data_IF_644962509734
#
_entry.id   IF_644962509734
#
_cell.length_a   1.000
_cell.length_b   1.000
_cell.length_c   1.000
_cell.angle_alpha   90.00
_cell.angle_beta   90.00
_cell.angle_gamma   90.00
#
_symmetry.space_group_name_H-M   'P 1'
#
loop_
_entity.id
_entity.type
_entity.pdbx_description
1 polymer ?
#
# COMPACT_ATOMS: atom_id res chain seq x y z
N UNK A 1 -1.32 -8.96 6.69
CA UNK A 1 -2.31 -8.14 6.98
C UNK A 1 -1.70 -6.41 6.36
N UNK A 2 -2.47 -5.48 6.17
CA UNK A 2 -2.31 -4.55 5.68
C UNK A 2 -1.37 -3.65 6.97
N UNK A 3 -0.64 -2.51 6.51
CA UNK A 3 0.13 -1.64 7.40
C UNK A 3 -0.82 -1.05 8.04
N UNK A 4 -0.56 -1.37 9.54
CA UNK A 4 -1.42 -0.93 10.44
C UNK A 4 -1.33 0.24 11.26
N UNK A 5 -0.29 1.29 10.58
CA UNK A 5 0.32 2.25 10.59
C UNK A 5 0.53 3.56 9.03
N UNK A 6 -0.55 3.28 8.29
CA UNK A 6 -0.66 3.61 7.10
C UNK A 6 -2.29 4.45 7.53
N UNK A 7 -1.94 5.71 7.17
CA UNK A 7 -3.08 6.91 7.07
C UNK A 7 -3.82 7.24 5.42
N UNK A 8 -4.82 7.02 5.27
CA UNK A 8 -5.58 7.70 3.92
C UNK A 8 -5.80 8.71 4.08
N UNK A 9 -5.29 9.72 3.27
CA UNK A 9 -5.75 11.25 3.25
C UNK A 9 -6.20 11.46 1.99
N UNK A 10 -6.63 12.87 1.57
CA UNK A 10 -7.33 13.46 0.28
C UNK A 10 -6.05 14.11 -0.04
N UNK A 11 -5.94 14.08 -1.60
CA UNK A 11 -4.79 15.22 -1.94
C UNK A 11 -5.07 16.20 -2.05
N UNK A 12 -6.32 17.19 -1.70
CA UNK A 12 -6.31 18.97 -1.10
C UNK A 12 -5.89 18.56 0.17
N UNK A 13 -5.79 17.98 1.37
CA UNK A 13 -5.73 17.88 2.66
C UNK A 13 -4.27 18.86 2.41
N UNK A 14 -4.06 19.71 3.92
CA UNK A 14 -3.14 20.67 3.71
C UNK A 14 -1.58 19.77 4.97
N UNK A 15 -0.61 19.94 4.55
CA UNK A 15 0.90 19.53 5.17
C UNK A 15 0.36 20.04 7.15
N UNK A 16 -0.52 20.83 7.43
CA UNK A 16 -0.57 21.00 8.62
C UNK A 16 -1.72 20.00 9.29
N UNK A 17 -2.80 19.90 8.53
CA UNK A 17 -3.41 18.73 8.60
C UNK A 17 -3.10 17.91 9.21
N UNK A 18 -2.23 16.78 8.06
CA UNK A 18 -1.07 15.37 8.44
C UNK A 18 -0.35 15.63 9.16
N UNK A 19 -0.19 17.00 10.08
CA UNK A 19 1.14 17.03 10.67
C UNK A 19 0.10 17.11 12.40
N UNK A 20 -0.80 17.00 12.77
CA UNK A 20 -0.98 16.78 13.65
C UNK A 20 -1.60 15.21 14.06
N UNK A 21 -1.08 14.81 12.96
CA UNK A 21 -1.74 13.05 13.03
C UNK A 21 0.01 12.90 12.88
N UNK A 22 1.07 13.16 12.96
CA UNK A 22 2.40 13.31 13.06
C UNK A 22 2.88 13.02 14.36
N UNK A 23 2.40 14.57 14.90
CA UNK A 23 2.42 14.73 16.47
C UNK A 23 1.87 13.70 17.26
N UNK A 24 1.34 12.94 17.14
CA UNK A 24 0.31 11.65 17.70
C UNK A 24 1.43 10.54 18.23
N UNK A 25 2.67 10.50 17.21
CA UNK A 25 3.71 9.79 18.02
C UNK A 25 3.36 8.14 17.00
N UNK A 26 2.44 8.20 16.27
CA UNK A 26 2.53 6.96 15.35
C UNK A 26 3.01 7.08 14.24
N UNK A 27 4.00 7.97 13.96
CA UNK A 27 4.81 8.50 12.64
C UNK A 27 4.00 7.46 11.36
N UNK A 28 2.91 7.77 11.38
CA UNK A 28 2.49 7.22 9.98
C UNK A 28 3.00 7.23 8.62
N UNK A 29 2.34 6.32 7.73
CA UNK A 29 2.80 6.67 5.89
C UNK A 29 1.31 7.11 5.75
N UNK A 30 1.51 8.03 4.64
CA UNK A 30 -0.04 8.75 4.38
C UNK A 30 -0.04 8.20 3.11
N UNK A 31 -0.96 7.68 2.94
CA UNK A 31 -1.59 7.20 1.20
C UNK A 31 -2.47 7.94 0.94
N UNK A 32 -1.99 8.94 -0.21
CA UNK A 32 -2.84 9.93 -0.86
C UNK A 32 -3.83 9.40 -1.78
N UNK A 33 -4.89 9.39 -1.41
CA UNK A 33 -5.89 8.72 -2.37
C UNK A 33 -6.74 9.58 -3.22
N UNK A 34 -7.33 9.35 -4.20
CA UNK A 34 -8.55 9.93 -4.69
C UNK A 34 -9.70 10.15 -3.71
N UNK A 35 -10.62 10.83 -4.60
CA UNK A 35 -11.58 11.22 -3.37
C UNK A 35 -12.34 10.06 -2.74
N UNK A 36 -12.91 9.13 -3.80
CA UNK A 36 -13.60 7.86 -3.84
C UNK A 36 -12.71 6.65 -2.95
N UNK A 37 -11.47 6.50 -2.67
CA UNK A 37 -10.92 5.63 -1.82
C UNK A 37 -10.03 4.71 -2.80
N UNK A 38 -10.18 4.70 -4.00
CA UNK A 38 -10.59 3.51 -4.83
C UNK A 38 -9.30 3.42 -5.26
N UNK A 39 -8.33 4.33 -5.41
CA UNK A 39 -6.90 4.48 -6.11
C UNK A 39 -5.80 5.48 -5.11
N UNK A 40 -4.62 4.95 -5.38
CA UNK A 40 -3.79 5.11 -4.79
C UNK A 40 -3.20 6.23 -5.74
N UNK A 41 -2.76 7.64 -5.32
CA UNK A 41 -2.04 8.59 -6.44
C UNK A 41 -0.72 9.05 -5.99
N UNK A 42 -0.47 8.90 -4.21
CA UNK A 42 0.64 8.54 -3.99
C UNK A 42 1.15 8.03 -2.23
N UNK A 43 2.23 8.55 -2.10
CA UNK A 43 2.79 8.26 -0.36
C UNK A 43 3.33 9.58 -0.12
N UNK A 44 3.24 9.96 1.35
CA UNK A 44 3.94 10.93 1.98
C UNK A 44 4.52 10.23 2.59
N UNK A 45 5.92 10.41 3.36
CA UNK A 45 5.95 9.87 4.66
C UNK A 45 6.04 10.68 5.84
N UNK A 46 5.74 10.78 6.98
CA UNK A 46 6.13 11.20 8.49
C UNK A 46 7.13 12.28 7.87
N UNK A 47 8.63 12.24 7.82
CA UNK A 47 9.45 12.45 7.25
C UNK A 47 9.13 13.47 6.29
N UNK A 48 8.29 13.42 5.24
CA UNK A 48 8.24 14.51 4.10
C UNK A 48 7.79 15.11 4.95
N UNK A 49 6.43 15.32 5.44
CA UNK A 49 5.72 16.24 6.31
C UNK A 49 6.07 16.93 7.40
N UNK A 50 7.29 16.53 7.83
CA UNK A 50 8.29 17.00 8.88
C UNK A 50 9.24 18.16 8.14
N UNK A 51 9.65 17.83 6.98
CA UNK A 51 10.49 18.49 6.51
C UNK A 51 9.41 19.57 6.03
N UNK A 52 8.39 19.69 5.09
CA UNK A 52 7.51 20.99 4.98
C UNK A 52 7.41 21.52 5.85
N UNK A 53 7.13 21.31 7.30
CA UNK A 53 6.52 21.67 8.51
C UNK A 53 7.65 22.92 8.56
N UNK A 54 9.01 22.04 8.83
CA UNK A 54 9.87 23.25 8.79
C UNK A 54 10.57 24.25 7.41
N UNK A 55 10.11 23.78 6.52
CA UNK A 55 9.94 25.01 5.26
C UNK A 55 9.01 25.72 5.48
N UNK A 56 8.33 25.73 6.09
CA UNK A 56 6.86 26.97 6.72
C UNK A 56 5.79 25.93 5.76
N UNK A 57 5.86 25.55 5.19
CA UNK A 57 4.71 25.09 3.90
C UNK A 57 3.18 24.31 4.44
N UNK A 58 2.63 24.93 5.74
CA UNK A 58 1.56 24.31 6.47
C UNK A 58 0.40 24.21 5.39
N UNK A 59 0.08 25.01 4.49
CA UNK A 59 -0.77 25.18 3.45
C UNK A 59 -0.75 24.44 2.02
N UNK A 60 0.42 23.70 1.71
CA UNK A 60 0.00 23.13 0.88
C UNK A 60 -0.25 21.72 0.84
N UNK A 61 -0.88 21.30 0.18
CA UNK A 61 -1.33 20.42 -0.43
C UNK A 61 -0.70 18.76 -0.33
N UNK A 62 -1.40 17.91 0.09
CA UNK A 62 -0.12 16.65 -0.04
C UNK A 62 0.11 16.42 -1.23
N UNK A 63 -0.97 16.80 -2.05
CA UNK A 63 -0.65 16.27 -3.90
C UNK A 63 0.70 17.04 -3.99
N UNK A 64 1.12 17.87 -3.75
CA UNK A 64 2.38 18.68 -3.74
C UNK A 64 3.62 18.01 -3.56
N UNK A 65 3.21 17.03 -2.56
CA UNK A 65 4.67 16.69 -1.44
C UNK A 65 4.86 14.91 -2.20
N UNK A 66 3.97 14.61 -2.60
CA UNK A 66 3.68 12.88 -2.52
C UNK A 66 4.38 12.74 -3.31
N UNK A 67 5.31 11.80 -2.97
CA UNK A 67 5.75 11.14 -4.32
C UNK A 67 4.76 9.88 -5.17
N UNK A 68 4.81 10.14 -6.17
CA UNK A 68 3.98 9.18 -6.87
C UNK A 68 3.38 8.00 -7.00
N UNK A 69 2.58 7.52 -7.48
CA UNK A 69 1.73 5.90 -7.35
C UNK A 69 2.80 5.14 -8.15
N UNK A 70 3.42 5.86 -9.58
CA UNK A 70 4.38 4.88 -10.22
C UNK A 70 5.52 4.82 -9.59
N UNK A 71 5.87 5.21 -8.38
CA UNK A 71 7.35 5.10 -8.00
C UNK A 71 7.10 3.85 -6.70
N UNK A 72 6.23 3.73 -6.16
CA UNK A 72 5.60 2.59 -5.16
C UNK A 72 5.65 1.35 -5.86
N UNK A 73 6.67 0.06 -5.11
CA UNK A 73 6.28 -0.91 -5.80
C UNK A 73 5.03 -1.42 -5.50
N UNK A 74 4.28 -1.95 -6.66
CA UNK A 74 2.76 -2.65 -6.51
C UNK A 74 3.31 -4.49 -6.36
N UNK A 75 2.23 -4.76 -5.23
CA UNK A 75 2.22 -6.15 -4.84
C UNK A 75 0.46 -6.41 -4.92
N UNK A 76 0.37 -8.04 -4.26
CA UNK A 76 -0.96 -8.54 -4.32
C UNK A 76 -1.00 -8.78 -2.80
N UNK A 77 -2.41 -9.39 -2.26
CA UNK A 77 -2.74 -10.30 -1.08
C UNK A 77 -1.68 -11.66 -1.45
N UNK A 78 -1.17 -12.03 -2.28
CA UNK A 78 -0.67 -13.33 -2.22
C UNK A 78 0.91 -13.11 -2.48
N UNK A 79 1.41 -11.73 -2.74
CA UNK A 79 2.66 -11.71 -2.78
C UNK A 79 3.76 -12.27 -1.64
N UNK A 80 4.69 -13.37 -1.66
CA UNK A 80 5.42 -13.83 -0.79
C UNK A 80 6.27 -12.85 -0.37
N UNK A 81 6.43 -13.52 1.14
CA UNK A 81 7.38 -11.94 2.11
C UNK A 81 8.93 -12.02 1.30
N UNK A 82 9.49 -13.08 0.69
CA UNK A 82 10.78 -12.98 0.03
C UNK A 82 10.57 -11.85 -0.92
N UNK A 83 9.30 -12.04 -1.55
CA UNK A 83 9.48 -11.27 -3.09
C UNK A 83 8.86 -9.67 -2.50
N UNK A 84 8.20 -9.37 -1.26
CA UNK A 84 7.47 -8.29 -0.75
C UNK A 84 9.36 -7.15 -0.35
N UNK A 85 10.26 -8.72 0.25
CA UNK A 85 11.54 -8.14 0.99
C UNK A 85 12.58 -7.51 -0.44
N UNK A 86 12.23 -8.58 -1.66
CA UNK A 86 13.39 -8.03 -2.93
C UNK A 86 12.70 -7.05 -3.74
N UNK A 87 11.51 -6.60 -3.45
CA UNK A 87 10.89 -5.29 -3.99
C UNK A 87 11.09 -4.18 -2.91
N UNK A 88 11.27 -4.27 -1.92
CA UNK A 88 10.96 -3.37 -0.99
C UNK A 88 12.81 -2.76 -0.73
N UNK A 89 14.02 -3.72 -0.95
CA UNK A 89 15.47 -3.68 -1.01
C UNK A 89 15.55 -3.21 -2.13
N UNK A 90 15.31 -2.87 -3.33
CA UNK A 90 15.49 -2.35 -4.49
C UNK A 90 15.27 -1.67 -5.01
N UNK A 91 13.63 -1.27 -3.95
CA UNK A 91 13.11 0.32 -4.25
C UNK A 91 13.27 1.33 -3.35
N UNK A 92 13.19 2.34 -4.03
CA UNK A 92 12.99 3.76 -3.60
C UNK A 92 11.98 3.89 -2.02
N UNK A 93 11.14 2.68 -1.97
CA UNK A 93 10.43 3.19 -0.74
C UNK A 93 9.97 1.88 0.02
N UNK A 94 10.24 2.18 1.37
CA UNK A 94 9.77 2.03 2.61
C UNK A 94 8.46 0.90 2.57
N UNK A 95 7.45 0.85 1.78
CA UNK A 95 6.37 0.37 1.81
C UNK A 95 5.98 -0.04 0.29
N UNK A 96 5.10 -1.15 0.30
CA UNK A 96 4.35 -1.25 -0.91
C UNK A 96 2.70 -1.22 -1.02
N UNK A 97 2.41 -1.13 -2.21
CA UNK A 97 1.30 -0.86 -2.22
C UNK A 97 0.40 -2.05 -2.55
N UNK A 98 -0.57 -2.46 -2.31
CA UNK A 98 -1.29 -3.43 -1.58
C UNK A 98 -2.41 -3.36 -2.78
N UNK A 99 -2.70 -4.25 -4.04
CA UNK A 99 -3.66 -4.08 -4.92
C UNK A 99 -4.38 -5.52 -5.15
N UNK A 100 -5.65 -5.50 -4.71
CA UNK A 100 -6.32 -6.53 -5.61
C UNK A 100 -7.44 -6.46 -6.53
N UNK A 101 -7.19 -7.13 -8.05
CA UNK A 101 -7.29 -6.94 -9.24
C UNK A 101 -6.90 -5.27 -9.68
N UNK A 102 -7.97 -4.06 -9.91
CA UNK A 102 -7.87 -3.01 -10.24
C UNK A 102 -8.10 -2.17 -9.08
N UNK A 103 -8.05 -2.26 -7.23
CA UNK A 103 -8.64 -1.41 -6.41
C UNK A 103 -7.39 -2.05 -5.36
N UNK A 104 -6.80 -0.66 -4.87
CA UNK A 104 -5.65 -0.35 -4.22
C UNK A 104 -6.63 -0.59 -2.73
N UNK A 105 -5.90 -1.59 -1.65
CA UNK A 105 -6.11 -2.09 -0.73
C UNK A 105 -5.91 -1.54 0.23
N UNK A 106 -4.55 -1.29 0.59
CA UNK A 106 -3.30 -0.10 1.50
C UNK A 106 -2.17 -0.34 1.39
N UNK A 107 -1.21 -0.06 2.54
CA UNK A 107 0.13 -0.43 2.28
C UNK A 107 0.41 -1.40 2.90
N UNK A 108 1.78 -1.96 3.04
CA UNK A 108 2.33 -2.78 3.64
C UNK A 108 3.92 -2.61 3.53
N UNK A 109 4.69 -2.65 4.81
CA UNK A 109 5.87 -2.73 5.32
C UNK A 109 6.53 -4.10 5.76
N UNK A 110 7.62 -4.50 6.11
CA UNK A 110 8.77 -4.92 5.95
C UNK A 110 8.29 -5.54 7.86
N UNK A 111 7.95 -4.18 8.58
CA UNK A 111 7.73 -3.48 9.74
C UNK A 111 6.29 -4.55 10.50
N UNK A 112 5.51 -4.22 9.56
CA UNK A 112 4.49 -5.21 9.68
C UNK A 112 4.45 -6.33 10.12
N UNK A 113 5.13 -6.86 11.43
CA UNK A 113 5.55 -8.16 12.25
C UNK A 113 4.07 -9.15 12.03
N UNK A 114 3.99 -9.99 11.15
CA UNK A 114 3.09 -11.19 10.54
C UNK A 114 2.27 -10.36 9.53
N UNK A 115 2.83 -10.46 8.25
CA UNK A 115 2.32 -11.19 6.88
C UNK A 115 1.90 -12.83 7.76
N UNK A 116 0.87 -12.59 8.45
CA UNK A 116 0.09 -13.92 8.80
C UNK A 116 -0.66 -14.43 7.25
N UNK A 117 -0.10 -15.79 7.00
CA UNK A 117 -0.91 -16.63 6.26
C UNK A 117 -2.22 -16.54 5.29
N UNK A 118 -2.02 -15.30 3.99
CA UNK A 118 -3.31 -15.68 3.47
C UNK A 118 -3.12 -17.40 2.95
N UNK A 119 -3.99 -18.66 3.52
CA UNK A 119 -3.57 -19.82 3.20
C UNK A 119 -4.65 -19.07 2.26
N UNK A 120 -5.10 -19.87 0.75
CA UNK A 120 -6.34 -19.63 0.21
C UNK A 120 -6.38 -21.18 0.31
N UNK A 121 -7.60 -21.79 1.15
CA UNK A 121 -7.97 -23.02 1.13
C UNK A 121 -8.88 -23.84 -0.40
N UNK A 122 -7.57 -24.17 -1.06
CA UNK A 122 -8.43 -25.09 -1.82
C UNK A 122 -7.96 -24.48 -3.67
N UNK A 123 -6.59 -24.16 -3.75
CA UNK A 123 -6.18 -25.22 -5.35
C UNK A 123 -6.59 -26.89 -5.11
N UNK A 124 -8.35 -26.95 -5.26
CA UNK A 124 -9.11 -28.21 -5.93
C UNK A 124 -8.11 -28.62 -6.89
N UNK A 125 -7.04 -29.75 -6.76
CA UNK A 125 -7.02 -30.68 -8.06
C UNK A 125 -8.21 -30.71 -8.67
N UNK A 126 -8.20 -30.40 -9.89
CA UNK A 126 -9.10 -31.12 -11.19
C UNK A 126 -8.05 -31.81 -11.65
N UNK A 127 -8.41 -32.87 -11.05
CA UNK A 127 -8.34 -34.37 -12.11
C UNK A 127 -9.14 -34.21 -12.55
N UNK A 128 -8.69 -34.69 -14.33
CA UNK A 128 -9.36 -34.73 -15.34
C UNK A 128 -9.75 -36.01 -15.20
N UNK A 129 -10.91 -36.56 -14.85
CA UNK A 129 -11.79 -37.51 -15.23
C UNK A 129 -12.04 -37.91 -17.10
N UNK A 130 -11.73 -38.44 -17.87
CA UNK A 130 -11.51 -39.01 -19.09
C UNK A 130 -12.85 -39.60 -18.73
N UNK A 131 -13.92 -38.92 -19.89
CA UNK A 131 -15.32 -39.77 -20.52
C UNK A 131 -14.75 -40.39 -21.68
N UNK A 132 -14.46 -41.70 -21.49
CA UNK A 132 -14.94 -42.68 -22.29
C UNK A 132 -16.44 -42.61 -23.02
N UNK A 133 -16.39 -42.19 -24.42
CA UNK A 133 -17.34 -42.70 -24.87
C UNK A 133 -17.37 -44.02 -26.11
N UNK A 134 -17.89 -44.98 -25.30
CA UNK A 134 -17.98 -46.15 -26.38
C UNK A 134 -19.57 -46.06 -27.61
N UNK A 135 -19.05 -45.61 -28.70
CA UNK A 135 -19.94 -46.33 -29.70
C UNK A 135 -19.85 -47.47 -30.12
N UNK A 136 -21.17 -48.45 -30.01
CA UNK A 136 -21.71 -48.86 -30.85
C UNK A 136 -23.36 -49.41 -30.13
#
# INVERSE_FOLDING_TARGET
ALSRNTVSISPSATVGQAATTVMRGNQPDFAVVDPFGRQLLGIVSSGDVTQAVERNQWYTPMSDIMRPAGDIPRVTPNTSLSELQDKLEHGSSRVAAVYDGPFFQGLISLDDRRASRFSVPGAGRFRGGTAVVDDV
#
